data_IF_735234219194
#
_entry.id   IF_735234219194
#
_cell.length_a   1.000
_cell.length_b   1.000
_cell.length_c   1.000
_cell.angle_alpha   90.00
_cell.angle_beta   90.00
_cell.angle_gamma   90.00
#
_symmetry.space_group_name_H-M   'P 1'
#
loop_
_entity.id
_entity.type
_entity.pdbx_description
1 polymer ?
#
# COMPACT_ATOMS: atom_id res chain seq x y z
N UNK A 1 28.65 -8.31 63.44
CA UNK A 1 27.20 -7.87 62.94
C UNK A 1 27.66 -6.44 62.49
N UNK A 2 28.00 -5.77 61.82
CA UNK A 2 27.93 -6.20 60.05
C UNK A 2 26.25 -5.84 59.55
N UNK A 3 26.44 -4.50 59.21
CA UNK A 3 25.59 -4.28 57.76
C UNK A 3 26.56 -2.83 57.08
N UNK A 4 26.72 -2.74 56.20
CA UNK A 4 26.96 -1.42 55.61
C UNK A 4 25.70 -0.58 54.84
N UNK A 5 25.61 0.88 54.88
CA UNK A 5 24.57 1.81 54.04
C UNK A 5 25.51 1.82 52.48
N UNK A 6 24.96 1.05 51.52
CA UNK A 6 25.41 1.80 50.14
C UNK A 6 24.55 2.93 49.75
N UNK A 7 25.43 3.49 49.00
CA UNK A 7 25.04 4.82 48.77
C UNK A 7 24.78 5.03 47.26
N UNK A 8 23.52 4.65 47.10
CA UNK A 8 23.19 5.22 45.12
C UNK A 8 22.53 6.71 45.11
N UNK A 9 23.94 7.03 44.30
CA UNK A 9 24.12 8.68 43.96
C UNK A 9 23.21 8.46 42.45
N UNK A 10 22.07 9.26 42.74
CA UNK A 10 21.42 9.79 41.41
C UNK A 10 22.36 11.03 40.77
N UNK A 11 22.10 10.39 39.28
CA UNK A 11 22.10 11.51 37.68
C UNK A 11 21.35 12.22 37.87
N UNK A 12 22.27 13.75 37.61
CA UNK A 12 21.31 14.79 38.09
C UNK A 12 20.26 15.16 36.53
N UNK A 13 19.47 15.68 36.23
CA UNK A 13 18.73 15.96 35.38
C UNK A 13 17.21 16.07 35.14
N UNK A 14 16.83 15.94 36.35
CA UNK A 14 15.12 15.96 36.00
C UNK A 14 14.67 17.42 36.92
N UNK A 15 14.48 17.98 35.74
CA UNK A 15 12.75 19.02 36.04
C UNK A 15 11.81 18.57 35.70
N UNK A 16 11.37 18.62 37.15
CA UNK A 16 9.68 17.68 37.36
C UNK A 16 8.96 19.17 36.95
N UNK A 17 8.33 19.42 35.93
CA UNK A 17 6.85 19.72 35.57
C UNK A 17 6.11 19.27 35.08
N UNK A 18 4.50 18.65 35.86
CA UNK A 18 4.00 17.75 35.15
C UNK A 18 4.31 16.55 34.60
N UNK A 19 3.55 15.29 35.22
CA UNK A 19 2.94 14.21 36.03
C UNK A 19 2.93 13.28 34.68
N UNK A 20 3.19 13.47 33.58
CA UNK A 20 3.31 12.44 32.02
C UNK A 20 4.53 11.95 31.77
N UNK A 21 4.70 10.72 31.92
CA UNK A 21 6.12 9.64 32.12
C UNK A 21 6.22 10.19 30.26
N UNK A 22 6.91 10.88 29.62
CA UNK A 22 6.96 10.74 27.94
C UNK A 22 7.81 10.02 27.68
N UNK A 23 7.48 8.72 27.65
CA UNK A 23 8.69 7.94 26.85
C UNK A 23 8.89 8.27 25.44
N UNK A 24 10.30 9.28 25.06
CA UNK A 24 10.62 9.42 24.07
C UNK A 24 11.21 8.17 23.59
N UNK A 25 10.21 7.14 22.63
CA UNK A 25 10.68 6.10 21.96
C UNK A 25 11.32 6.46 20.87
N UNK A 26 12.58 7.28 20.70
CA UNK A 26 13.09 6.83 19.58
C UNK A 26 13.16 5.74 18.70
N UNK A 27 12.46 5.39 17.90
CA UNK A 27 12.65 4.60 16.55
C UNK A 27 13.69 4.88 15.66
N UNK A 28 15.17 3.95 15.73
CA UNK A 28 16.03 3.98 15.28
C UNK A 28 15.72 3.64 13.76
N UNK A 29 16.55 4.73 12.81
CA UNK A 29 16.92 4.04 11.09
C UNK A 29 17.69 2.98 11.88
N UNK A 30 17.77 1.84 10.94
CA UNK A 30 18.27 0.62 10.46
C UNK A 30 18.36 -0.46 11.03
N UNK A 31 17.18 -1.29 10.33
CA UNK A 31 16.79 -2.30 10.99
C UNK A 31 17.55 -3.79 10.41
N UNK A 32 18.57 -3.97 11.72
CA UNK A 32 19.31 -5.23 11.42
C UNK A 32 18.37 -6.70 11.30
N UNK A 33 19.21 -7.84 10.94
CA UNK A 33 17.99 -9.11 10.66
C UNK A 33 17.68 -9.21 12.43
N UNK A 34 16.39 -9.80 12.54
CA UNK A 34 15.33 -9.69 13.13
C UNK A 34 14.68 -7.98 14.19
N UNK A 35 15.17 -6.62 13.47
CA UNK A 35 13.58 -6.21 13.29
C UNK A 35 12.48 -6.45 13.60
N UNK A 36 11.80 -6.44 14.55
CA UNK A 36 10.29 -7.19 14.11
C UNK A 36 8.96 -6.21 13.52
N UNK A 37 9.44 -6.23 12.14
CA UNK A 37 8.21 -5.49 11.69
C UNK A 37 7.15 -6.43 10.54
N UNK A 38 8.02 -8.14 10.50
CA UNK A 38 7.66 -9.45 10.33
C UNK A 38 6.01 -9.80 11.02
N UNK A 39 5.18 -9.77 9.73
CA UNK A 39 3.81 -10.49 10.45
C UNK A 39 4.47 -12.08 10.69
N UNK A 40 4.23 -12.71 11.68
CA UNK A 40 4.48 -14.12 11.72
C UNK A 40 3.11 -15.12 11.61
N UNK A 41 2.97 -15.61 11.56
CA UNK A 41 2.41 -16.98 11.70
C UNK A 41 2.08 -17.30 13.32
N UNK A 42 0.84 -17.32 13.90
CA UNK A 42 0.90 -18.27 15.03
C UNK A 42 0.68 -19.45 14.60
N UNK A 43 1.79 -20.50 15.64
CA UNK A 43 1.70 -21.67 15.60
C UNK A 43 0.73 -22.64 15.77
N UNK A 44 -0.18 -21.84 16.59
CA UNK A 44 -1.60 -22.38 17.38
C UNK A 44 -2.56 -22.19 16.23
N UNK A 45 -2.36 -21.46 15.21
CA UNK A 45 -3.70 -20.94 14.31
C UNK A 45 -3.22 -20.08 13.06
N UNK A 46 -2.37 -20.96 12.66
CA UNK A 46 -1.53 -19.94 11.25
C UNK A 46 -2.82 -20.14 9.82
N UNK A 47 -3.64 -20.30 9.75
CA UNK A 47 -4.57 -19.99 8.98
C UNK A 47 -5.38 -18.79 8.65
N UNK A 48 -5.56 -18.62 7.52
CA UNK A 48 -6.27 -17.03 7.43
C UNK A 48 -6.27 -16.27 8.69
N UNK A 49 -5.18 -15.45 8.67
CA UNK A 49 -5.00 -14.23 9.81
C UNK A 49 -5.47 -13.05 9.00
N UNK A 50 -6.20 -12.77 10.13
CA UNK A 50 -6.10 -11.37 9.44
C UNK A 50 -5.49 -10.14 9.55
N UNK A 51 -4.48 -10.29 10.03
CA UNK A 51 -3.44 -8.98 10.33
C UNK A 51 -2.71 -9.66 9.05
N UNK A 52 -2.06 -9.34 7.66
CA UNK A 52 -1.28 -9.66 6.82
C UNK A 52 -0.29 -9.17 6.88
N UNK A 53 0.08 -7.31 6.57
CA UNK A 53 0.86 -6.79 6.84
C UNK A 53 0.84 -5.83 7.97
N UNK A 54 1.75 -5.55 8.37
CA UNK A 54 1.97 -4.41 9.44
C UNK A 54 3.10 -3.42 8.75
N UNK A 55 3.08 -2.22 9.05
CA UNK A 55 4.17 -1.65 9.10
C UNK A 55 4.21 0.13 9.22
N UNK A 56 4.57 0.22 10.58
CA UNK A 56 5.15 1.54 11.33
C UNK A 56 6.22 2.24 11.72
N UNK A 57 6.02 3.49 11.18
CA UNK A 57 7.32 4.06 11.60
C UNK A 57 7.56 4.82 10.13
N UNK A 58 8.63 6.07 10.04
CA UNK A 58 9.28 6.49 8.71
C UNK A 58 8.11 7.87 8.43
N UNK A 59 7.22 7.84 9.35
CA UNK A 59 6.06 9.04 8.71
C UNK A 59 5.05 8.67 7.97
N UNK A 60 4.70 7.42 8.15
CA UNK A 60 3.22 6.87 7.30
C UNK A 60 3.14 5.05 7.94
N UNK A 61 2.00 4.89 8.18
CA UNK A 61 1.61 3.58 8.98
C UNK A 61 0.66 2.83 7.49
N UNK A 62 1.38 1.95 7.22
CA UNK A 62 0.55 0.95 6.47
C UNK A 62 0.38 -0.41 6.93
N UNK A 63 -1.26 -1.07 7.53
CA UNK A 63 -1.97 -1.92 7.40
C UNK A 63 -2.47 -2.97 6.21
N UNK A 64 -2.37 -4.03 6.12
CA UNK A 64 -3.39 -4.69 5.36
C UNK A 64 -4.05 -5.93 6.37
N UNK A 65 -5.36 -5.74 5.86
CA UNK A 65 -5.62 -6.87 6.70
C UNK A 65 -7.11 -7.75 5.79
N UNK A 66 -7.08 -9.00 6.09
CA UNK A 66 -7.69 -9.54 5.36
C UNK A 66 -9.32 -9.66 6.08
N UNK A 67 -9.95 -9.20 5.10
CA UNK A 67 -11.42 -9.03 5.81
C UNK A 67 -12.13 -9.93 5.16
N UNK A 68 -12.13 -10.69 4.26
CA UNK A 68 -13.10 -11.61 3.90
C UNK A 68 -12.25 -13.18 3.30
N UNK A 69 -12.55 -14.50 3.45
CA UNK A 69 -12.11 -15.40 3.23
C UNK A 69 -13.50 -16.09 2.81
N UNK A 70 -13.83 -16.94 1.42
CA UNK A 70 -14.52 -17.39 1.75
C UNK A 70 -14.49 -18.99 0.59
N UNK A 71 -14.84 -19.94 0.98
CA UNK A 71 -14.20 -21.31 0.11
C UNK A 71 -15.75 -21.22 -0.95
N UNK A 72 -15.43 -22.02 -1.60
CA UNK A 72 -16.98 -22.75 -1.88
C UNK A 72 -16.49 -23.25 -3.47
N UNK A 73 -17.55 -23.46 -4.47
CA UNK A 73 -17.15 -23.65 -5.88
C UNK A 73 -17.01 -22.74 -6.65
N UNK A 74 -17.12 -23.10 -7.89
CA UNK A 74 -16.92 -21.77 -8.55
C UNK A 74 -17.96 -21.55 -9.60
N UNK A 75 -19.05 -22.76 -9.67
CA UNK A 75 -20.24 -23.50 -10.43
C UNK A 75 -20.52 -24.27 -9.69
N UNK A 76 -21.96 -24.48 -9.57
CA UNK A 76 -22.75 -25.47 -9.26
C UNK A 76 -22.60 -26.40 -10.61
N UNK A 77 -22.64 -26.18 -11.85
CA UNK A 77 -22.46 -26.98 -12.75
C UNK A 77 -20.60 -27.47 -13.35
N UNK A 78 -19.91 -27.29 -12.40
CA UNK A 78 -18.37 -27.64 -13.04
C UNK A 78 -17.51 -27.88 -11.76
N UNK A 79 -16.33 -29.05 -11.68
CA UNK A 79 -15.73 -29.72 -10.38
C UNK A 79 -14.51 -28.43 -10.00
N UNK A 80 -14.76 -26.80 -10.60
CA UNK A 80 -13.70 -26.09 -10.12
C UNK A 80 -14.20 -25.38 -8.42
N UNK A 81 -13.43 -25.43 -7.92
CA UNK A 81 -13.42 -24.65 -6.71
C UNK A 81 -13.26 -23.14 -6.68
N UNK A 82 -13.42 -22.24 -5.92
CA UNK A 82 -12.93 -20.86 -5.52
C UNK A 82 -13.23 -20.43 -4.60
N UNK A 83 -12.16 -19.71 -3.99
CA UNK A 83 -11.94 -18.94 -3.05
C UNK A 83 -11.72 -17.38 -3.16
N UNK A 84 -12.74 -16.54 -2.79
CA UNK A 84 -13.13 -15.39 -2.68
C UNK A 84 -12.19 -14.98 -1.63
N UNK A 85 -11.20 -13.88 -2.23
CA UNK A 85 -10.76 -13.03 -0.89
C UNK A 85 -10.90 -11.64 -0.43
N UNK A 86 -11.01 -11.25 0.12
CA UNK A 86 -11.05 -9.71 0.15
C UNK A 86 -10.14 -9.02 1.29
N UNK A 87 -8.94 -8.03 0.51
CA UNK A 87 -8.24 -6.97 1.55
C UNK A 87 -8.32 -5.63 1.92
N UNK A 88 -8.08 -5.51 2.90
CA UNK A 88 -8.16 -3.92 3.03
C UNK A 88 -6.85 -2.96 3.47
N UNK A 89 -6.49 -2.50 2.77
CA UNK A 89 -4.74 -1.86 2.85
C UNK A 89 -5.31 -0.54 3.10
N UNK A 90 -4.36 0.13 4.62
CA UNK A 90 -4.86 1.56 4.77
C UNK A 90 -2.97 2.26 4.88
N UNK A 91 -3.17 3.60 4.07
CA UNK A 91 -2.15 4.09 4.32
C UNK A 91 -2.39 5.58 5.25
N UNK A 92 -2.11 5.70 6.05
CA UNK A 92 -1.92 6.29 7.23
C UNK A 92 -1.02 7.56 7.43
N UNK A 93 -0.75 8.33 6.57
CA UNK A 93 0.27 9.35 6.88
C UNK A 93 0.45 10.02 8.11
N UNK A 94 1.62 10.12 9.22
CA UNK A 94 1.69 10.68 10.52
C UNK A 94 2.09 11.83 10.49
N UNK A 95 2.95 12.16 9.73
CA UNK A 95 3.73 13.72 8.98
C UNK A 95 2.72 14.16 7.61
N UNK A 96 2.51 15.84 7.67
CA UNK A 96 2.21 15.92 6.52
C UNK A 96 2.96 16.15 5.04
N UNK A 97 4.26 15.98 5.34
CA UNK A 97 5.28 15.91 3.99
C UNK A 97 5.60 14.89 3.96
N UNK A 98 4.56 13.31 4.35
CA UNK A 98 5.60 12.41 4.39
C UNK A 98 3.80 11.47 3.63
N UNK A 99 3.28 12.27 2.48
CA UNK A 99 2.27 11.36 1.77
C UNK A 99 3.21 10.20 0.50
N UNK A 100 2.14 9.28 0.47
CA UNK A 100 2.37 8.13 -0.67
C UNK A 100 2.09 8.40 -1.68
N UNK A 101 3.15 8.86 -2.63
CA UNK A 101 2.90 9.33 -3.91
C UNK A 101 2.82 8.11 -4.90
N UNK A 102 3.03 6.79 -4.80
CA UNK A 102 3.04 5.68 -5.20
C UNK A 102 2.81 4.47 -4.46
N UNK A 103 2.24 3.48 -4.84
CA UNK A 103 1.79 2.05 -3.71
C UNK A 103 1.62 1.40 -4.99
N UNK A 104 2.27 -0.14 -4.80
CA UNK A 104 2.33 -1.36 -5.38
C UNK A 104 1.90 -2.24 -4.37
N UNK A 105 0.97 -2.96 -4.96
CA UNK A 105 0.43 -4.10 -4.11
C UNK A 105 0.19 -5.65 -5.06
N UNK A 106 0.86 -6.59 -4.63
CA UNK A 106 1.25 -7.69 -5.31
C UNK A 106 0.76 -8.58 -4.34
N UNK A 107 -0.39 -9.35 -5.09
CA UNK A 107 -0.80 -10.59 -3.81
C UNK A 107 -0.45 -12.29 -4.56
N UNK A 108 0.84 -12.68 -4.46
CA UNK A 108 1.00 -14.28 -5.41
C UNK A 108 0.74 -15.31 -4.58
N UNK A 109 -0.12 -15.87 -5.21
CA UNK A 109 -0.58 -17.26 -4.67
C UNK A 109 0.27 -18.74 -5.37
N UNK A 110 0.43 -19.36 -4.55
CA UNK A 110 1.38 -20.81 -4.37
C UNK A 110 0.72 -21.57 -3.76
N UNK A 111 1.39 -23.00 -3.93
CA UNK A 111 1.37 -24.14 -2.94
C UNK A 111 2.31 -23.95 -2.46
N UNK A 112 2.52 -25.02 -0.74
CA UNK A 112 3.30 -25.23 -0.39
C UNK A 112 3.84 -27.02 -1.08
N UNK A 113 3.31 -27.61 -1.58
CA UNK A 113 3.25 -28.70 -1.38
C UNK A 113 3.12 -29.35 -3.52
N UNK A 114 4.56 -28.93 -3.95
CA UNK A 114 4.28 -29.59 -5.51
C UNK A 114 3.59 -30.22 -6.59
N UNK A 115 3.10 -31.20 -5.53
CA UNK A 115 2.38 -32.34 -6.05
C UNK A 115 0.49 -31.76 -5.86
N UNK A 116 0.68 -30.86 -5.22
CA UNK A 116 -0.69 -30.04 -5.46
C UNK A 116 -0.90 -28.89 -6.38
N UNK A 117 -1.94 -29.08 -7.07
CA UNK A 117 -3.09 -28.23 -8.22
C UNK A 117 -2.23 -26.74 -7.65
N UNK A 118 -1.94 -25.71 -9.07
CA UNK A 118 -2.00 -24.68 -8.96
C UNK A 118 -2.99 -23.84 -8.64
N UNK A 119 -2.99 -22.85 -8.06
CA UNK A 119 -4.47 -21.85 -7.80
C UNK A 119 -3.90 -21.15 -8.59
N UNK A 120 -5.64 -20.69 -9.33
CA UNK A 120 -5.30 -19.26 -10.88
C UNK A 120 -6.46 -18.53 -9.57
N UNK A 121 -5.40 -17.36 -10.11
CA UNK A 121 -6.10 -15.66 -10.06
C UNK A 121 -6.90 -15.83 -11.33
N UNK A 122 -8.24 -15.77 -11.03
CA UNK A 122 -9.12 -15.90 -12.48
C UNK A 122 -10.12 -14.84 -12.15
N UNK A 123 -10.20 -13.79 -10.99
CA UNK A 123 -10.66 -12.13 -11.34
C UNK A 123 -10.18 -11.16 -10.38
N UNK A 124 -9.86 -10.25 -10.73
CA UNK A 124 -9.81 -8.78 -9.53
C UNK A 124 -10.67 -8.16 -9.82
N UNK A 125 -10.54 -6.97 -8.61
CA UNK A 125 -11.44 -5.94 -8.58
C UNK A 125 -10.39 -4.48 -9.23
N UNK A 126 -10.88 -3.74 -9.74
CA UNK A 126 -10.15 -2.79 -10.62
C UNK A 126 -8.92 -3.63 -11.58
N UNK A 127 -9.49 -4.65 -12.23
CA UNK A 127 -8.88 -5.02 -13.54
C UNK A 127 -8.72 -4.09 -14.71
N UNK A 128 -7.67 -3.59 -14.74
CA UNK A 128 -7.67 -2.65 -15.67
C UNK A 128 -7.27 -0.85 -15.55
N UNK A 129 -7.74 0.47 -15.55
CA UNK A 129 -7.52 1.52 -15.37
C UNK A 129 -8.44 2.33 -15.15
N UNK A 130 -8.10 3.13 -13.87
CA UNK A 130 -9.61 3.79 -12.78
C UNK A 130 -8.93 4.85 -12.56
N UNK A 131 -9.97 6.16 -12.97
CA UNK A 131 -9.32 7.30 -12.71
C UNK A 131 -10.05 7.73 -11.37
N UNK A 132 -9.57 8.51 -10.33
CA UNK A 132 -10.35 9.39 -9.62
C UNK A 132 -9.89 10.34 -9.13
N UNK A 133 -10.75 11.20 -8.88
CA UNK A 133 -10.83 13.26 -8.13
C UNK A 133 -9.81 13.80 -9.70
N UNK A 134 -10.09 13.66 -10.88
CA UNK A 134 -9.69 14.21 -12.27
C UNK A 134 -9.44 16.12 -11.75
N UNK A 135 -8.45 16.69 -11.46
CA UNK A 135 -8.15 18.70 -11.37
C UNK A 135 -7.92 18.76 -13.00
N UNK A 136 -8.48 19.99 -13.02
CA UNK A 136 -8.08 20.51 -14.14
C UNK A 136 -6.65 21.73 -13.75
N UNK A 137 -5.29 21.79 -14.42
CA UNK A 137 -4.45 23.16 -13.83
C UNK A 137 -4.22 23.49 -15.13
N UNK A 138 -4.28 25.00 -15.13
CA UNK A 138 -3.91 25.91 -16.29
C UNK A 138 -2.36 26.43 -15.69
N UNK A 139 -1.50 25.77 -17.07
CA UNK A 139 -0.10 25.94 -16.54
C UNK A 139 0.25 27.14 -17.57
N UNK A 140 1.09 28.14 -16.73
CA UNK A 140 1.88 29.07 -17.72
C UNK A 140 3.64 29.06 -17.85
N UNK A 141 3.98 28.26 -18.85
CA UNK A 141 5.07 27.91 -18.98
C UNK A 141 5.57 29.20 -19.59
N UNK A 142 6.60 29.88 -18.81
CA UNK A 142 7.29 30.85 -19.05
C UNK A 142 8.93 30.21 -20.00
N UNK A 143 9.16 31.22 -20.76
CA UNK A 143 10.87 30.31 -21.66
C UNK A 143 11.21 31.94 -21.55
N UNK A 144 12.29 32.32 -21.16
CA UNK A 144 13.41 33.24 -21.61
C UNK A 144 14.41 33.55 -21.39
N UNK A 145 15.06 33.93 -22.50
CA UNK A 145 16.59 34.19 -22.58
C UNK A 145 16.98 35.61 -22.39
N UNK A 146 17.75 36.50 -21.91
CA UNK A 146 18.76 37.65 -21.84
C UNK A 146 19.75 37.25 -22.38
N UNK A 147 19.68 37.87 -24.14
CA UNK A 147 21.15 38.51 -25.04
C UNK A 147 21.60 39.41 -24.78
N UNK A 148 22.69 40.17 -24.45
CA UNK A 148 23.33 40.98 -24.67
C UNK A 148 23.91 41.10 -25.72
N UNK A 149 23.77 42.40 -26.86
CA UNK A 149 23.96 42.44 -28.06
C UNK A 149 24.90 43.83 -27.66
N UNK A 150 26.88 43.41 -27.62
CA UNK A 150 27.60 44.38 -27.47
C UNK A 150 28.24 44.94 -28.78
N UNK A 151 27.77 45.50 -29.76
CA UNK A 151 28.30 46.62 -30.76
C UNK A 151 29.60 46.96 -30.21
N UNK A 152 30.92 46.07 -30.38
CA UNK A 152 31.92 47.12 -30.57
C UNK A 152 32.30 48.04 -31.61
N UNK A 153 32.32 49.08 -31.45
CA UNK A 153 32.34 50.56 -32.14
C UNK A 153 31.45 51.53 -31.51
N UNK A 154 31.63 52.68 -30.85
CA UNK A 154 30.87 53.90 -30.85
C UNK A 154 29.29 53.99 -30.01
N UNK A 155 29.43 54.91 -28.98
CA UNK A 155 28.14 54.85 -28.37
C UNK A 155 27.28 54.05 -27.90
N UNK A 156 27.63 53.63 -26.27
CA UNK A 156 26.73 52.30 -25.43
C UNK A 156 25.73 53.04 -25.45
N UNK A 157 24.87 52.60 -26.53
CA UNK A 157 23.58 52.26 -26.28
C UNK A 157 22.99 50.83 -26.08
N UNK A 158 23.37 49.96 -24.86
CA UNK A 158 22.78 49.10 -24.64
C UNK A 158 20.99 48.67 -24.17
N UNK A 159 21.12 48.38 -25.67
CA UNK A 159 19.79 47.35 -25.69
C UNK A 159 19.80 45.89 -25.55
N UNK A 160 19.10 45.67 -24.15
CA UNK A 160 18.72 44.25 -23.79
C UNK A 160 17.68 44.02 -24.47
N UNK A 161 17.60 42.84 -25.18
CA UNK A 161 16.35 42.13 -25.54
C UNK A 161 16.19 40.78 -24.45
N UNK A 162 14.71 40.84 -24.11
CA UNK A 162 14.11 39.75 -23.39
C UNK A 162 13.58 39.80 -24.32
N UNK A 163 13.68 38.05 -24.73
CA UNK A 163 12.65 37.15 -25.34
C UNK A 163 12.18 36.93 -24.08
N UNK A 164 10.51 36.45 -24.17
CA UNK A 164 10.10 35.40 -23.45
C UNK A 164 8.68 35.13 -24.43
N UNK A 165 8.61 33.26 -24.32
CA UNK A 165 7.41 32.49 -24.86
C UNK A 165 6.70 32.04 -23.86
N UNK A 166 5.34 32.37 -23.40
CA UNK A 166 4.41 31.82 -22.82
C UNK A 166 3.76 31.34 -23.13
N UNK A 167 3.63 29.79 -22.64
CA UNK A 167 2.64 28.81 -23.11
C UNK A 167 1.74 28.26 -22.26
N UNK A 168 0.72 28.50 -22.34
CA UNK A 168 -0.42 28.17 -21.81
C UNK A 168 -1.25 26.82 -22.18
N UNK A 169 -0.38 26.07 -21.41
CA UNK A 169 -1.28 24.12 -21.03
C UNK A 169 -2.71 24.25 -20.31
N UNK A 170 -3.30 23.36 -20.53
CA UNK A 170 -4.02 22.82 -19.87
C UNK A 170 -4.03 21.03 -19.31
N UNK A 171 -3.53 20.96 -18.16
CA UNK A 171 -2.99 19.86 -17.88
C UNK A 171 -4.30 18.53 -17.00
N UNK A 172 -4.76 18.17 -16.99
CA UNK A 172 -5.91 17.07 -16.29
C UNK A 172 -4.83 15.94 -15.78
N UNK A 173 -4.77 15.93 -14.33
CA UNK A 173 -3.97 15.12 -13.75
C UNK A 173 -5.26 14.18 -12.88
N UNK A 174 -5.42 13.04 -12.52
CA UNK A 174 -5.94 12.14 -11.59
C UNK A 174 -5.24 11.54 -10.46
N UNK A 175 -5.47 10.83 -9.32
CA UNK A 175 -5.27 9.83 -8.54
C UNK A 175 -6.08 8.62 -9.87
N UNK A 176 -4.97 7.49 -10.09
CA UNK A 176 -5.24 6.46 -10.96
C UNK A 176 -5.12 5.22 -9.77
N UNK A 177 -5.97 4.28 -10.08
CA UNK A 177 -5.65 2.61 -9.78
C UNK A 177 -5.84 1.53 -10.95
N UNK A 178 -4.66 0.96 -11.16
CA UNK A 178 -4.28 -0.36 -12.50
C UNK A 178 -4.09 -1.52 -11.85
N UNK A 179 -5.04 -1.92 -12.03
CA UNK A 179 -4.67 -3.59 -11.44
C UNK A 179 -4.87 -4.32 -12.98
N UNK A 180 -3.59 -5.58 -12.68
CA UNK A 180 -3.63 -6.83 -13.66
C UNK A 180 -3.21 -7.84 -12.96
N UNK A 181 -3.74 -9.06 -14.05
CA UNK A 181 -3.34 -10.92 -13.55
C UNK A 181 -1.68 -10.39 -14.02
N UNK A 182 -0.82 -11.63 -13.53
CA UNK A 182 0.52 -11.62 -13.74
C UNK A 182 0.38 -13.17 -13.70
N UNK A 183 1.54 -14.01 -14.95
CA UNK A 183 1.91 -15.30 -14.50
C UNK A 183 3.31 -15.09 -13.94
N UNK A 184 3.63 -16.13 -13.03
CA UNK A 184 5.18 -16.55 -12.73
C UNK A 184 5.40 -17.36 -13.50
N UNK A 185 7.32 -16.55 -13.33
CA UNK A 185 8.38 -16.79 -14.05
C UNK A 185 7.96 -16.85 -15.63
N UNK A 186 6.72 -16.30 -16.34
CA UNK A 186 5.74 -16.43 -17.68
C UNK A 186 5.42 -17.64 -17.91
N UNK A 187 4.96 -18.60 -16.98
CA UNK A 187 4.65 -19.86 -16.88
C UNK A 187 3.13 -19.75 -16.43
N UNK A 188 2.06 -19.71 -17.02
CA UNK A 188 0.20 -20.05 -17.07
C UNK A 188 0.30 -20.61 -15.50
N UNK A 189 -0.72 -20.51 -14.87
CA UNK A 189 -2.05 -19.67 -14.81
C UNK A 189 -1.23 -18.61 -14.54
N UNK A 190 -2.43 -17.81 -14.35
CA UNK A 190 -1.96 -16.49 -13.75
C UNK A 190 -2.03 -16.49 -12.00
N UNK A 191 -0.91 -16.26 -11.60
CA UNK A 191 -0.81 -16.40 -10.43
C UNK A 191 -0.62 -14.59 -9.26
N UNK A 192 -0.69 -14.09 -9.81
CA UNK A 192 -0.01 -12.80 -9.17
C UNK A 192 -1.39 -11.92 -9.57
N UNK A 193 -1.89 -11.10 -8.42
CA UNK A 193 -2.89 -10.35 -8.81
C UNK A 193 -2.16 -8.95 -8.13
N UNK A 194 -2.00 -7.65 -8.69
CA UNK A 194 -0.91 -6.78 -8.99
C UNK A 194 -1.78 -5.40 -9.05
N UNK A 195 -2.10 -4.60 -8.28
CA UNK A 195 -2.47 -2.99 -8.12
C UNK A 195 -1.55 -2.24 -8.17
N UNK A 196 -1.41 -1.14 -8.61
CA UNK A 196 -0.52 0.07 -9.00
C UNK A 196 -1.19 1.18 -8.78
N UNK A 197 -1.02 2.34 -7.74
CA UNK A 197 -1.89 3.48 -6.61
C UNK A 197 -0.88 4.44 -7.35
N UNK A 198 -1.71 5.64 -8.26
CA UNK A 198 -0.70 7.13 -8.44
C UNK A 198 -1.14 7.91 -7.73
N UNK A 199 -0.70 8.62 -7.21
CA UNK A 199 -1.19 10.06 -6.72
C UNK A 199 -1.83 11.39 -7.95
N UNK A 200 -2.89 12.07 -7.68
CA UNK A 200 -2.84 12.63 -8.37
C UNK A 200 -1.70 14.30 -8.44
N UNK A 201 -0.77 14.10 -9.83
CA UNK A 201 0.67 14.57 -9.48
C UNK A 201 0.17 16.36 -9.64
N UNK A 202 -1.19 17.12 -9.65
CA UNK A 202 -1.47 18.37 -9.60
C UNK A 202 -1.24 18.40 -8.47
N UNK A 203 -2.76 17.41 -7.44
CA UNK A 203 -2.69 17.75 -6.22
C UNK A 203 -2.08 17.67 -5.51
N UNK A 204 -1.24 16.45 -5.37
CA UNK A 204 -0.03 16.11 -4.30
C UNK A 204 -0.70 15.51 -3.43
N UNK A 205 -1.84 14.92 -3.15
CA UNK A 205 -2.37 14.56 -2.19
C UNK A 205 -2.13 13.36 -1.69
N UNK A 206 -1.45 12.81 -2.47
CA UNK A 206 -1.15 10.86 -1.98
C UNK A 206 -2.33 10.42 -2.50
N UNK A 207 -2.01 8.99 -2.44
CA UNK A 207 -2.32 7.78 -2.83
C UNK A 207 -3.86 7.96 -1.88
N UNK A 208 -5.10 6.88 -1.78
CA UNK A 208 -6.11 7.11 -1.47
C UNK A 208 -5.71 6.60 0.25
N UNK A 209 -6.41 7.00 1.47
CA UNK A 209 -5.97 6.33 2.90
C UNK A 209 -6.24 5.38 2.90
N UNK A 210 -7.08 4.63 2.12
CA UNK A 210 -7.71 3.48 2.28
C UNK A 210 -8.59 2.66 1.02
N UNK A 211 -8.09 1.82 0.23
CA UNK A 211 -8.45 0.65 -0.69
C UNK A 211 -8.47 -0.87 -0.64
N UNK A 212 -9.90 -1.16 -0.45
CA UNK A 212 -10.02 -2.14 -0.63
C UNK A 212 -10.03 -2.99 -2.02
N UNK A 213 -9.43 -4.04 -1.73
CA UNK A 213 -9.59 -5.24 -3.36
C UNK A 213 -9.68 -6.42 -3.05
N UNK A 214 -10.33 -6.94 -3.38
CA UNK A 214 -11.02 -8.38 -3.85
C UNK A 214 -10.09 -9.06 -4.93
N UNK A 215 -10.02 -10.60 -5.03
CA UNK A 215 -9.78 -11.51 -5.67
C UNK A 215 -10.35 -12.58 -5.70
N UNK A 216 -10.48 -13.07 -6.86
CA UNK A 216 -11.01 -14.41 -7.05
C UNK A 216 -9.86 -15.86 -7.33
N UNK A 217 -10.06 -16.63 -6.72
CA UNK A 217 -8.97 -17.16 -6.95
C UNK A 217 -9.66 -19.01 -7.51
N UNK A 218 -9.49 -19.35 -8.78
CA UNK A 218 -9.99 -20.83 -9.46
C UNK A 218 -9.27 -21.56 -8.95
N UNK A 219 -9.79 -22.88 -8.41
CA UNK A 219 -8.46 -24.17 -7.91
C UNK A 219 -9.05 -25.64 -8.23
N UNK A 220 -8.44 -26.72 -8.11
CA UNK A 220 -8.77 -27.76 -8.49
C UNK A 220 -9.05 -29.14 -7.76
N UNK A 221 -8.16 -28.33 -6.40
CA UNK A 221 -8.47 -29.15 -5.36
C UNK A 221 -8.66 -27.97 -4.29
N UNK A 222 -8.89 -28.74 -3.08
CA UNK A 222 -9.20 -28.17 -2.02
C UNK A 222 -7.54 -28.03 -0.95
N UNK A 223 -6.81 -28.21 -1.61
CA UNK A 223 -5.74 -28.26 -0.68
C UNK A 223 -5.24 -27.05 -0.66
N UNK A 224 -4.53 -27.09 0.74
CA UNK A 224 -4.14 -25.49 1.55
C UNK A 224 -3.20 -24.84 0.08
N UNK A 225 -3.41 -23.68 -0.05
CA UNK A 225 -2.60 -23.03 -0.63
C UNK A 225 -1.96 -21.87 0.38
N UNK A 226 -1.16 -20.95 -0.56
CA UNK A 226 -0.36 -19.62 0.34
C UNK A 226 -1.42 -18.19 -0.83
N UNK A 227 -0.97 -17.13 -0.03
CA UNK A 227 -0.93 -15.83 0.03
C UNK A 227 0.43 -15.14 0.29
N UNK A 228 1.43 -15.18 -0.49
CA UNK A 228 2.56 -14.20 -0.18
C UNK A 228 2.33 -12.69 -0.54
N UNK A 229 2.08 -11.75 0.39
CA UNK A 229 1.44 -10.17 0.27
C UNK A 229 2.69 -9.56 0.04
N UNK A 230 3.04 -8.51 -1.21
CA UNK A 230 3.90 -7.55 -1.31
C UNK A 230 3.89 -6.31 -1.54
N UNK A 231 4.11 -5.68 -0.74
CA UNK A 231 3.96 -3.58 -0.63
C UNK A 231 5.00 -3.14 -1.39
N UNK A 232 5.11 -2.36 -2.11
CA UNK A 232 6.05 -1.60 -2.31
C UNK A 232 5.65 0.10 -2.14
N UNK A 233 6.09 1.34 -1.42
CA UNK A 233 5.55 2.18 -1.28
C UNK A 233 6.72 3.57 -1.72
N UNK A 234 6.11 4.54 -2.52
CA UNK A 234 7.48 5.70 -2.41
C UNK A 234 6.03 6.90 -1.92
N UNK A 235 7.73 7.82 -1.29
CA UNK A 235 7.15 9.03 -0.55
C UNK A 235 7.50 9.91 -1.55
N UNK A 236 7.40 11.30 -1.71
CA UNK A 236 7.55 12.43 -2.52
C UNK A 236 9.06 13.01 -1.05
N UNK A 237 10.23 13.87 -2.07
CA UNK A 237 11.38 14.37 -1.32
C UNK A 237 12.14 13.70 -0.59
N UNK A 238 13.03 13.29 -2.03
CA UNK A 238 14.46 12.91 -1.67
C UNK A 238 14.56 11.45 -0.98
N UNK A 239 13.64 11.03 -0.21
CA UNK A 239 13.82 9.24 0.19
C UNK A 239 13.41 8.70 -0.14
N UNK A 240 13.75 7.32 -0.78
CA UNK A 240 12.90 6.62 -1.28
C UNK A 240 12.64 5.84 -0.21
N UNK A 241 10.78 5.42 0.49
CA UNK A 241 10.47 4.46 0.84
C UNK A 241 11.32 3.03 1.01
N UNK A 242 12.09 2.85 -0.16
CA UNK A 242 12.95 1.42 -0.39
C UNK A 242 13.09 1.66 1.16
N UNK A 243 13.70 1.85 2.13
CA UNK A 243 14.41 1.50 3.46
C UNK A 243 12.88 1.13 4.62
N UNK A 244 12.28 0.84 4.15
CA UNK A 244 10.40 0.32 4.61
C UNK A 244 10.87 -1.06 4.20
N UNK A 245 11.32 -1.40 3.39
CA UNK A 245 11.20 -2.69 2.98
C UNK A 245 12.88 -3.31 2.30
N UNK A 246 13.43 -2.33 2.34
CA UNK A 246 15.15 -2.74 2.32
C UNK A 246 15.69 -3.40 3.51
N UNK A 247 16.14 -4.47 4.05
CA UNK A 247 16.17 -4.71 5.29
C UNK A 247 14.78 -5.82 6.24
N UNK A 248 14.10 -5.57 5.74
CA UNK A 248 13.14 -6.10 6.42
C UNK A 248 12.58 -7.70 5.62
N UNK A 249 13.08 -8.75 6.16
CA UNK A 249 12.33 -10.05 5.66
C UNK A 249 11.23 -9.83 5.11
N UNK A 250 10.66 -11.03 4.37
CA UNK A 250 9.26 -10.82 3.85
C UNK A 250 8.42 -11.21 5.29
N UNK A 251 7.36 -10.84 5.26
CA UNK A 251 6.26 -11.24 5.93
C UNK A 251 5.63 -13.20 5.58
N UNK A 252 5.90 -13.80 6.85
CA UNK A 252 5.28 -14.96 6.43
C UNK A 252 4.33 -15.44 5.30
N UNK A 253 3.86 -16.42 4.36
CA UNK A 253 2.88 -16.40 4.09
C UNK A 253 1.66 -16.63 4.66
N UNK A 254 0.44 -15.83 3.74
CA UNK A 254 -0.92 -16.18 4.75
C UNK A 254 -1.12 -17.49 4.32
N UNK A 255 -1.29 -18.50 4.84
CA UNK A 255 -1.99 -19.77 5.09
C UNK A 255 -3.37 -20.15 4.81
N UNK A 256 -4.12 -20.03 3.49
CA UNK A 256 -5.58 -20.78 3.25
C UNK A 256 -5.80 -21.79 3.13
N UNK A 257 -7.14 -22.05 3.71
CA UNK A 257 -7.21 -23.64 3.95
C UNK A 257 -8.92 -23.83 3.85
N UNK A 258 -9.23 -23.98 2.50
CA UNK A 258 -10.64 -24.33 1.59
C UNK A 258 -11.43 -25.21 2.48
N UNK A 259 -10.88 -25.76 3.71
CA UNK A 259 -11.62 -26.62 4.37
C UNK A 259 -12.12 -25.79 6.08
N UNK A 260 -11.83 -24.69 6.54
CA UNK A 260 -12.36 -23.89 7.27
C UNK A 260 -13.38 -23.04 6.65
N UNK A 261 -14.28 -22.73 7.50
CA UNK A 261 -15.42 -22.03 7.12
C UNK A 261 -15.65 -20.43 6.72
N UNK A 262 -16.02 -20.22 6.07
CA UNK A 262 -16.12 -18.83 5.28
C UNK A 262 -16.19 -17.88 6.45
N UNK A 263 -15.44 -16.56 6.36
CA UNK A 263 -15.76 -15.87 7.20
C UNK A 263 -16.97 -15.15 7.00
N UNK A 264 -17.64 -14.90 5.69
CA UNK A 264 -18.55 -13.64 5.29
C UNK A 264 -18.99 -12.58 5.53
N UNK A 265 -17.87 -11.47 6.02
CA UNK A 265 -18.10 -10.48 6.97
C UNK A 265 -18.65 -9.18 5.84
N UNK A 266 -18.65 -8.87 5.23
CA UNK A 266 -18.96 -8.06 4.00
C UNK A 266 -20.47 -8.36 3.68
N UNK A 267 -20.99 -9.73 3.36
CA UNK A 267 -21.99 -10.21 2.73
C UNK A 267 -22.49 -11.51 3.33
N UNK A 268 -23.11 -12.06 2.80
CA UNK A 268 -23.66 -13.67 2.52
C UNK A 268 -23.49 -13.60 1.32
N UNK A 269 -22.86 -15.13 1.04
CA UNK A 269 -21.93 -15.39 -0.21
C UNK A 269 -22.40 -17.00 -0.68
N UNK A 270 -23.10 -16.78 -1.83
CA UNK A 270 -23.40 -18.51 -2.44
C UNK A 270 -22.23 -19.19 -2.68
N UNK A 271 -22.06 -19.95 -2.15
CA UNK A 271 -20.85 -20.31 -1.97
C UNK A 271 -20.95 -21.71 -3.19
N UNK A 272 -21.94 -21.71 -3.69
CA UNK A 272 -21.83 -23.07 -4.91
C UNK A 272 -21.74 -22.24 -6.28
N UNK A 273 -21.79 -21.01 -6.23
CA UNK A 273 -21.93 -19.75 -7.10
C UNK A 273 -20.77 -18.90 -7.36
N UNK A 274 -19.87 -19.11 -6.77
CA UNK A 274 -18.70 -17.89 -6.29
C UNK A 274 -17.91 -17.23 -7.23
N UNK A 275 -18.06 -18.02 -8.24
CA UNK A 275 -17.56 -17.68 -9.99
C UNK A 275 -18.54 -16.26 -10.47
N UNK A 276 -19.83 -16.58 -10.08
CA UNK A 276 -20.60 -15.36 -10.56
C UNK A 276 -20.58 -14.22 -9.63
N UNK A 277 -19.90 -13.82 -8.61
CA UNK A 277 -19.84 -12.70 -7.54
C UNK A 277 -19.16 -11.74 -8.27
N UNK A 278 -19.46 -10.43 -8.50
CA UNK A 278 -18.60 -9.83 -8.95
C UNK A 278 -17.93 -8.93 -8.01
N UNK A 279 -16.30 -8.93 -8.11
CA UNK A 279 -15.26 -9.01 -7.56
C UNK A 279 -15.44 -7.27 -7.00
N UNK A 280 -15.69 -6.49 -8.57
CA UNK A 280 -15.65 -5.15 -8.35
C UNK A 280 -16.72 -4.42 -7.03
N UNK A 281 -17.58 -5.14 -6.84
CA UNK A 281 -18.68 -4.89 -5.82
C UNK A 281 -18.38 -4.80 -4.54
N UNK A 282 -16.91 -5.65 -4.52
CA UNK A 282 -16.58 -6.05 -3.20
C UNK A 282 -15.17 -4.71 -3.00
N UNK A 283 -14.95 -4.55 -4.08
CA UNK A 283 -13.96 -3.04 -3.89
C UNK A 283 -14.32 -1.49 -3.17
N UNK A 284 -13.43 -0.83 -2.84
CA UNK A 284 -13.56 0.28 -2.29
C UNK A 284 -12.33 1.56 -2.07
N UNK A 285 -12.42 2.66 -2.47
CA UNK A 285 -11.50 3.69 -2.16
C UNK A 285 -12.13 4.82 -1.36
N UNK A 286 -11.76 4.87 -0.62
CA UNK A 286 -11.66 5.82 0.39
C UNK A 286 -10.09 6.75 0.28
N UNK A 287 -10.72 8.47 0.24
CA UNK A 287 -9.65 9.20 -0.10
C UNK A 287 -9.05 10.00 1.15
N UNK A 288 -10.14 10.64 2.11
CA UNK A 288 -9.82 10.67 3.67
C UNK A 288 -11.30 10.98 4.39
N UNK A 289 -11.55 10.35 5.28
CA UNK A 289 -12.44 10.29 6.33
C UNK A 289 -12.81 12.15 7.08
N UNK A 290 -13.56 12.70 6.32
CA UNK A 290 -14.07 13.99 7.20
C UNK A 290 -15.46 13.63 8.10
N UNK A 291 -14.60 14.10 9.54
CA UNK A 291 -16.06 14.40 10.44
C UNK A 291 -16.77 15.55 10.44
N UNK A 292 -18.17 15.68 9.56
CA UNK A 292 -18.43 16.47 9.92
C UNK A 292 -19.41 16.86 11.06
N UNK A 293 -19.32 16.32 12.28
CA UNK A 293 -20.57 16.48 13.39
C UNK A 293 -19.21 16.92 14.27
N UNK A 294 -18.50 17.70 14.44
CA UNK A 294 -18.14 18.03 15.45
C UNK A 294 -18.60 19.41 16.15
N UNK A 295 -20.06 19.06 16.99
CA UNK A 295 -20.74 19.74 17.60
C UNK A 295 -20.23 20.34 18.87
N UNK A 296 -19.62 21.31 19.22
CA UNK A 296 -19.02 22.54 19.91
C UNK A 296 -19.58 22.05 21.18
#
# INVERSE_FOLDING_TARGET
MSTPNDETRYPEGIEQENNVQVFDIRMFEGGSEGSGFHIKNNPKDPYQRSEVIQRTGQGVDIRCSLIDAVHGAMSADNDFWATLLVFQFRFDPQKIARRVSRATIELRFDVSDAANDLPEVEAISFDGNYSFLPSKQSETIKTGGEGKVGARYGAELGASAKWETTVARETMDATTVSGGKLVVKNVPPNRIAKWTLLENNTLKTGVPASIRVAVRIKRRDEAVFTCVPRLECKADNWTSLENFFGGVPEDDPVYLNPSLKSTNNLMAYDTDELGSVDVQKLSDVTFTTMILDAQK
#
